data_IF_862511340543
#
_entry.id   IF_862511340543
#
_cell.length_a   1.000
_cell.length_b   1.000
_cell.length_c   1.000
_cell.angle_alpha   90.00
_cell.angle_beta   90.00
_cell.angle_gamma   90.00
#
_symmetry.space_group_name_H-M   'P 1'
#
loop_
_entity.id
_entity.type
_entity.pdbx_description
1 polymer ?
#
# COMPACT_ATOMS: atom_id res chain seq x y z
N UNK A 1 13.60 7.47 9.41
CA UNK A 1 13.56 6.10 9.04
C UNK A 1 12.68 5.52 7.96
N UNK A 2 12.94 5.00 7.20
CA UNK A 2 11.90 4.10 6.32
C UNK A 2 11.99 2.42 6.51
N UNK A 3 10.60 2.00 7.11
CA UNK A 3 10.22 0.80 7.21
C UNK A 3 9.65 -0.17 6.09
N UNK A 4 10.49 -1.21 5.83
CA UNK A 4 9.58 -1.89 4.41
C UNK A 4 9.30 -2.99 4.36
N UNK A 5 8.39 -3.34 4.50
CA UNK A 5 7.96 -4.95 3.94
C UNK A 5 8.07 -5.21 2.79
N UNK A 6 9.34 -5.66 2.62
CA UNK A 6 10.45 -6.22 1.48
C UNK A 6 9.16 -7.37 0.49
N UNK A 7 8.62 -7.78 1.06
CA UNK A 7 7.76 -9.23 -0.03
C UNK A 7 6.00 -9.48 0.55
N UNK A 8 5.24 -8.37 0.31
CA UNK A 8 4.15 -9.04 0.00
C UNK A 8 3.28 -9.24 -0.80
N UNK A 9 2.42 -10.24 -0.58
CA UNK A 9 1.60 -10.94 -1.39
C UNK A 9 0.03 -10.14 -0.99
N UNK A 10 -0.88 -9.78 -2.16
CA UNK A 10 -1.98 -9.03 -1.65
C UNK A 10 -2.77 -9.73 -3.26
N UNK A 11 -3.58 -10.76 -3.00
CA UNK A 11 -4.27 -10.94 -3.41
C UNK A 11 -6.12 -10.68 -3.71
N UNK A 12 -6.34 -10.92 -5.11
CA UNK A 12 -7.90 -10.25 -5.24
C UNK A 12 -8.75 -10.74 -4.52
N UNK A 13 -8.60 -12.27 -3.97
CA UNK A 13 -9.42 -12.55 -3.18
C UNK A 13 -9.52 -12.07 -1.45
N UNK A 14 -8.97 -11.47 -0.88
CA UNK A 14 -8.85 -10.90 0.15
C UNK A 14 -9.37 -8.97 0.16
N UNK A 15 -10.38 -8.71 1.10
CA UNK A 15 -10.64 -7.26 0.98
C UNK A 15 -9.80 -6.39 1.12
N UNK A 16 -8.97 -5.63 0.22
CA UNK A 16 -8.15 -4.76 0.24
C UNK A 16 -8.08 -4.02 1.86
N UNK A 17 -9.07 -3.11 2.14
CA UNK A 17 -9.43 -2.65 3.17
C UNK A 17 -8.57 -3.44 4.29
N UNK A 18 -9.02 -3.92 4.51
CA UNK A 18 -8.21 -5.03 5.50
C UNK A 18 -7.08 -4.87 5.61
N UNK A 19 -6.59 -5.35 4.83
CA UNK A 19 -5.01 -5.81 4.27
C UNK A 19 -4.06 -4.14 4.53
N UNK A 20 -4.89 -3.23 3.74
CA UNK A 20 -4.06 -2.06 4.18
C UNK A 20 -4.59 -1.61 5.70
N UNK A 21 -5.51 -1.34 6.04
CA UNK A 21 -5.69 -1.52 7.67
C UNK A 21 -4.39 -2.32 8.74
N UNK A 22 -4.12 -3.57 8.14
CA UNK A 22 -2.95 -4.51 9.12
C UNK A 22 -2.03 -4.23 8.26
N UNK A 23 -1.62 -3.86 7.54
CA UNK A 23 -0.32 -2.88 7.23
C UNK A 23 0.22 -1.76 7.69
N UNK A 24 -0.90 -1.09 7.75
CA UNK A 24 -0.41 0.27 8.79
C UNK A 24 0.14 -0.25 10.32
N UNK A 25 -1.01 -1.31 11.08
CA UNK A 25 -1.04 -2.00 11.92
C UNK A 25 0.39 -2.43 12.37
N UNK A 26 0.94 -3.32 11.58
CA UNK A 26 2.14 -3.69 11.44
C UNK A 26 3.33 -2.87 11.23
N UNK A 27 3.26 -1.77 10.69
CA UNK A 27 4.42 -0.78 10.46
C UNK A 27 4.30 0.03 12.12
N UNK A 28 3.12 0.21 12.65
CA UNK A 28 3.08 0.80 14.30
C UNK A 28 3.76 -0.04 14.96
N UNK A 29 3.89 -1.58 14.80
CA UNK A 29 3.91 -2.43 15.64
C UNK A 29 5.53 -2.55 15.52
N UNK A 30 6.29 -2.60 13.86
CA UNK A 30 7.63 -2.52 14.01
C UNK A 30 8.21 -1.39 14.44
N UNK A 31 7.58 0.18 14.90
CA UNK A 31 7.88 1.34 14.32
C UNK A 31 8.40 1.17 16.17
N UNK A 32 7.42 0.95 16.90
CA UNK A 32 7.52 0.43 18.44
C UNK A 32 8.34 -0.53 19.24
N UNK A 33 8.48 -1.80 17.94
CA UNK A 33 9.53 -2.56 18.62
C UNK A 33 11.07 -1.80 18.55
N UNK A 34 11.35 -1.07 17.80
CA UNK A 34 12.85 -0.61 17.56
C UNK A 34 12.48 0.87 18.43
N UNK A 35 11.66 0.82 18.96
CA UNK A 35 11.66 1.89 20.25
C UNK A 35 11.97 3.97 19.10
N UNK A 36 11.39 3.30 18.48
CA UNK A 36 11.18 4.66 17.22
C UNK A 36 9.88 5.44 17.62
N UNK A 37 9.96 6.30 17.90
CA UNK A 37 9.12 7.36 18.37
C UNK A 37 8.40 8.61 17.12
N UNK A 38 9.66 8.70 16.40
CA UNK A 38 9.37 10.05 15.20
C UNK A 38 8.82 9.90 13.90
N UNK A 39 8.46 10.68 13.16
CA UNK A 39 7.84 10.19 11.68
C UNK A 39 8.83 9.50 10.96
N UNK A 40 8.23 8.00 10.61
CA UNK A 40 8.82 7.17 9.35
C UNK A 40 8.11 6.96 7.97
N UNK A 41 8.38 7.07 7.18
CA UNK A 41 8.28 5.84 6.00
C UNK A 41 7.63 4.60 6.29
N UNK A 42 6.80 4.73 5.30
CA UNK A 42 6.26 3.07 5.33
C UNK A 42 6.12 2.43 3.70
N UNK A 43 6.69 1.51 3.17
CA UNK A 43 6.95 1.03 2.30
C UNK A 43 6.56 -0.56 2.03
N UNK A 44 5.30 -0.89 1.11
CA UNK A 44 5.20 -2.24 0.62
C UNK A 44 5.65 -2.61 -0.51
N UNK A 45 6.22 -3.49 -0.63
CA UNK A 45 6.79 -4.40 -1.81
C UNK A 45 6.17 -5.52 -2.26
N UNK A 46 5.55 -5.36 -3.12
CA UNK A 46 3.97 -6.31 -3.62
C UNK A 46 4.73 -7.08 -4.73
N UNK A 47 5.06 -8.14 -4.50
CA UNK A 47 5.59 -9.45 -4.49
C UNK A 47 4.74 -10.11 -5.91
N UNK A 48 4.15 -9.48 -6.59
CA UNK A 48 3.16 -10.41 -7.70
C UNK A 48 3.47 -11.35 -8.62
N UNK A 49 2.78 -12.51 -8.79
CA UNK A 49 2.96 -13.57 -9.83
C UNK A 49 2.17 -12.92 -11.40
N UNK A 50 2.80 -12.92 -12.22
CA UNK A 50 2.78 -12.63 -13.37
C UNK A 50 1.35 -12.50 -13.72
N UNK A 51 0.54 -13.87 -13.63
CA UNK A 51 -0.64 -13.66 -13.04
C UNK A 51 -1.50 -12.93 -12.25
N UNK A 52 -1.25 -12.05 -11.75
CA UNK A 52 -1.68 -11.15 -10.65
C UNK A 52 -1.44 -9.54 -11.48
N UNK A 53 -2.80 -8.95 -11.07
CA UNK A 53 -2.85 -7.41 -11.33
C UNK A 53 -3.37 -6.78 -10.49
N UNK A 54 -3.29 -7.35 -9.48
CA UNK A 54 -3.66 -6.03 -8.29
C UNK A 54 -3.07 -4.91 -8.30
N UNK A 55 -1.63 -4.96 -8.40
CA UNK A 55 -1.15 -3.53 -8.59
C UNK A 55 -1.25 -2.74 -10.46
N UNK A 56 -1.51 -3.31 -10.61
CA UNK A 56 -2.40 -2.39 -11.67
C UNK A 56 -3.78 -1.69 -11.72
N UNK A 57 -4.45 -2.56 -11.05
CA UNK A 57 -5.48 -2.63 -10.90
C UNK A 57 -5.68 -1.22 -9.90
N UNK A 58 -5.06 -1.51 -8.61
CA UNK A 58 -4.42 -0.01 -7.77
C UNK A 58 -4.44 0.89 -8.79
N UNK A 59 -3.16 1.32 -9.20
CA UNK A 59 -3.13 2.34 -10.46
C UNK A 59 -3.67 2.72 -11.53
N UNK A 60 -4.73 2.01 -11.76
CA UNK A 60 -6.11 2.14 -12.43
C UNK A 60 -7.42 3.29 -11.48
N UNK A 61 -7.40 2.37 -10.14
CA UNK A 61 -8.16 3.35 -9.25
C UNK A 61 -7.64 4.31 -8.87
N UNK A 62 -5.79 4.83 -8.93
CA UNK A 62 -4.85 5.94 -8.36
C UNK A 62 -5.18 6.92 -10.04
N UNK A 63 -5.75 6.55 -11.67
CA UNK A 63 -5.87 7.18 -12.33
C UNK A 63 -7.59 7.69 -12.70
N UNK A 64 -8.01 6.83 -11.56
CA UNK A 64 -9.77 7.33 -11.95
C UNK A 64 -9.89 7.91 -10.40
N UNK A 65 -10.22 9.29 -10.66
CA UNK A 65 -10.60 10.02 -9.56
C UNK A 65 -12.56 9.88 -8.70
N UNK A 66 -13.13 9.44 -10.10
CA UNK A 66 -14.59 9.24 -10.02
C UNK A 66 -15.60 7.79 -9.44
N UNK A 67 -14.71 6.71 -9.53
CA UNK A 67 -14.68 5.62 -9.11
C UNK A 67 -13.96 4.73 -8.31
N UNK A 68 -14.19 5.41 -7.17
CA UNK A 68 -13.59 4.43 -5.69
C UNK A 68 -14.85 3.26 -5.63
N UNK A 69 -14.29 2.24 -5.36
CA UNK A 69 -15.15 0.92 -4.36
C UNK A 69 -15.66 1.73 -3.40
N UNK A 70 -17.03 1.77 -3.05
CA UNK A 70 -17.19 1.81 -1.45
C UNK A 70 -16.80 1.45 -0.59
N UNK A 71 -15.87 0.29 -0.28
CA UNK A 71 -15.36 -0.79 0.50
C UNK A 71 -13.84 0.32 0.64
N UNK A 72 -13.78 0.62 0.06
CA UNK A 72 -12.12 1.83 -0.18
C UNK A 72 -12.87 3.05 0.62
N UNK A 73 -13.83 3.32 1.05
CA UNK A 73 -14.20 5.33 1.63
C UNK A 73 -13.33 5.47 2.54
N UNK A 74 -12.64 6.21 2.20
CA UNK A 74 -11.79 7.25 2.87
C UNK A 74 -10.26 6.91 2.78
N UNK A 75 -9.74 6.24 2.19
CA UNK A 75 -8.59 5.81 1.41
C UNK A 75 -8.68 6.32 0.06
N UNK A 76 -7.20 6.79 -0.31
CA UNK A 76 -7.14 8.07 -1.15
C UNK A 76 -5.79 7.07 -2.00
N UNK A 77 -5.87 7.20 -3.47
CA UNK A 77 -5.10 6.30 -4.09
C UNK A 77 -4.55 7.64 -4.93
N UNK A 78 -3.22 7.59 -5.12
CA UNK A 78 -2.53 8.57 -5.91
C UNK A 78 -0.88 8.03 -6.81
N UNK A 79 -1.39 8.37 -8.15
CA UNK A 79 0.24 8.03 -8.54
C UNK A 79 1.02 9.12 -8.49
N UNK A 80 2.27 8.49 -8.19
CA UNK A 80 3.85 9.00 -8.22
C UNK A 80 4.12 9.76 -9.81
N UNK A 81 5.29 10.03 -9.64
CA UNK A 81 6.44 10.63 -10.82
C UNK A 81 7.00 8.88 -11.54
N UNK A 82 7.09 7.81 -10.37
CA UNK A 82 7.05 6.70 -10.64
C UNK A 82 6.15 5.57 -11.03
N UNK A 83 6.56 5.29 -12.70
CA UNK A 83 5.18 4.13 -12.95
C UNK A 83 5.39 2.41 -12.24
N UNK A 84 6.55 2.93 -11.25
CA UNK A 84 6.08 0.93 -10.37
C UNK A 84 5.85 1.62 -8.88
N UNK A 85 5.50 3.17 -8.73
CA UNK A 85 5.32 3.31 -7.44
C UNK A 85 3.69 3.50 -6.81
N UNK A 86 2.97 3.98 -6.07
CA UNK A 86 1.90 4.24 -5.74
C UNK A 86 1.50 4.55 -4.58
N UNK A 87 1.00 6.25 -4.00
CA UNK A 87 0.93 6.68 -2.56
C UNK A 87 -0.54 6.37 -2.54
N UNK A 88 -0.63 5.96 -1.03
CA UNK A 88 -2.01 5.25 -0.63
C UNK A 88 -2.02 6.20 0.53
N UNK A 89 -3.12 6.90 0.81
CA UNK A 89 -3.60 8.32 2.02
C UNK A 89 -4.32 7.21 2.52
N UNK A 90 -4.28 6.48 4.11
CA UNK A 90 -5.50 6.16 5.10
C UNK A 90 -6.82 7.27 5.16
N UNK A 91 -7.63 7.07 6.35
CA UNK A 91 -8.33 7.91 6.11
C UNK A 91 -7.86 8.69 7.24
N UNK A 92 -7.05 8.46 8.17
CA UNK A 92 -6.48 8.86 9.20
C UNK A 92 -4.77 10.35 8.53
N UNK A 93 -4.93 10.37 7.27
CA UNK A 93 -3.90 10.75 6.87
C UNK A 93 -2.56 10.31 6.79
N UNK A 94 -2.96 8.89 7.16
CA UNK A 94 -1.26 8.59 7.15
C UNK A 94 -0.50 7.92 5.82
N UNK A 95 0.40 8.26 5.43
CA UNK A 95 0.77 7.61 4.03
C UNK A 95 1.76 6.46 4.07
N UNK A 96 1.16 5.51 2.90
CA UNK A 96 2.04 4.36 2.29
C UNK A 96 2.59 4.93 1.44
N UNK A 97 3.67 4.48 0.93
CA UNK A 97 3.90 3.57 -0.95
C UNK A 97 3.77 2.31 -0.88
N UNK A 98 3.44 1.93 -1.92
CA UNK A 98 3.38 0.60 -2.96
C UNK A 98 4.23 0.58 -4.06
N UNK A 99 5.75 -0.30 -3.89
CA UNK A 99 5.97 -0.21 -5.12
C UNK A 99 5.60 -1.88 -5.41
N UNK A 100 5.73 -1.86 -6.92
CA UNK A 100 5.70 -3.28 -7.53
C UNK A 100 6.90 -3.97 -7.57
N UNK A 101 7.49 -5.13 -6.63
CA UNK A 101 8.03 -5.65 -7.02
C UNK A 101 7.91 -7.20 -7.71
N UNK A 102 8.62 -6.34 -9.20
CA UNK A 102 8.35 -8.04 -9.98
C UNK A 102 9.31 -9.08 -9.51
N UNK A 103 8.85 -10.09 -9.19
CA UNK A 103 10.24 -11.19 -9.31
C UNK A 103 10.51 -11.15 -10.34
N UNK A 104 11.67 -11.64 -10.75
CA UNK A 104 13.08 -12.05 -11.47
C UNK A 104 12.91 -13.51 -11.31
#
# INVERSE_FOLDING_TARGET
MVLIDAHVHCYPAYPLREFLEMALKNFHEAARRFEYSGDYGKVLCFTESPRESRFLWLQQLAANTGMQPRELSGWRFRKTEENHCLRIISPAQEEMLIITGRQI
#
